data_IF_135411672683
#
_entry.id   IF_135411672683
#
_cell.length_a   1.000
_cell.length_b   1.000
_cell.length_c   1.000
_cell.angle_alpha   90.00
_cell.angle_beta   90.00
_cell.angle_gamma   90.00
#
_symmetry.space_group_name_H-M   'P 1'
#
loop_
_entity.id
_entity.type
_entity.pdbx_description
1 polymer ?
#
# COMPACT_ATOMS: atom_id res chain seq x y z
N UNK A 1 -3.78 -27.81 -9.54
CA UNK A 1 -2.61 -28.08 -8.23
C UNK A 1 -2.40 -26.63 -8.35
N UNK A 2 -2.76 -26.05 -7.05
CA UNK A 2 -2.42 -24.97 -6.13
C UNK A 2 -1.14 -24.43 -6.31
N UNK A 3 -0.80 -23.30 -6.85
CA UNK A 3 0.68 -23.11 -6.30
C UNK A 3 0.45 -21.89 -4.97
N UNK A 4 1.18 -22.43 -3.85
CA UNK A 4 1.16 -21.19 -2.83
C UNK A 4 2.26 -20.79 -2.71
N UNK A 5 2.69 -19.46 -2.48
CA UNK A 5 4.10 -18.57 -2.27
C UNK A 5 4.18 -18.10 -0.31
N UNK A 6 4.99 -18.02 0.07
CA UNK A 6 4.99 -17.72 1.95
C UNK A 6 5.59 -16.32 1.41
N UNK A 7 4.96 -15.31 2.20
CA UNK A 7 5.11 -13.77 1.64
C UNK A 7 5.38 -13.35 2.93
N UNK A 8 6.38 -11.91 3.37
CA UNK A 8 6.20 -11.69 4.58
C UNK A 8 5.39 -10.32 4.02
N UNK A 9 4.67 -10.12 5.18
CA UNK A 9 3.82 -8.85 4.89
C UNK A 9 3.37 -7.90 5.70
N UNK A 10 3.19 -6.94 6.22
CA UNK A 10 2.73 -5.95 7.05
C UNK A 10 2.00 -6.55 8.80
N UNK A 11 2.74 -6.58 9.70
CA UNK A 11 1.66 -7.00 11.01
C UNK A 11 0.50 -6.36 10.38
N UNK A 12 -0.50 -6.42 10.95
CA UNK A 12 -2.09 -5.87 11.08
C UNK A 12 -2.16 -5.56 12.52
N UNK A 13 -1.57 -6.22 13.46
CA UNK A 13 -1.64 -6.25 14.91
C UNK A 13 -1.35 -4.98 15.38
N UNK A 14 -0.03 -4.40 14.63
CA UNK A 14 0.87 -3.55 14.73
C UNK A 14 1.03 -2.62 14.40
N UNK A 15 0.56 -2.53 12.93
CA UNK A 15 0.63 -1.95 11.73
C UNK A 15 1.93 -1.99 11.03
N UNK A 16 3.15 -2.60 11.35
CA UNK A 16 4.36 -3.03 11.18
C UNK A 16 4.90 -1.55 11.97
N UNK A 17 4.35 -1.44 13.19
CA UNK A 17 5.53 -0.58 13.88
C UNK A 17 6.35 -1.71 15.09
N UNK A 18 6.20 -2.62 14.98
CA UNK A 18 6.84 -3.92 15.81
C UNK A 18 6.72 -3.89 17.09
N UNK A 19 6.62 -2.41 17.47
CA UNK A 19 7.06 -2.23 19.19
C UNK A 19 5.88 -1.33 19.63
N UNK A 20 5.28 -1.38 19.93
CA UNK A 20 4.02 -0.85 21.06
C UNK A 20 3.84 0.06 22.09
N UNK A 21 3.07 1.56 21.95
CA UNK A 21 3.39 2.07 23.93
C UNK A 21 2.38 0.98 24.20
N UNK A 22 3.32 0.77 25.75
CA UNK A 22 2.79 0.33 26.40
C UNK A 22 2.37 0.47 28.43
N UNK A 23 3.23 1.80 28.40
CA UNK A 23 3.36 1.81 30.00
C UNK A 23 3.97 3.65 29.89
N UNK A 24 3.69 4.32 30.98
CA UNK A 24 5.17 5.16 31.23
C UNK A 24 5.79 4.68 32.25
N UNK A 25 7.21 5.10 32.37
CA UNK A 25 7.94 5.14 32.98
C UNK A 25 8.49 6.51 33.56
N UNK A 26 9.24 6.18 35.15
CA UNK A 26 10.57 7.71 35.24
C UNK A 26 11.55 7.48 35.53
N UNK A 27 12.77 8.50 34.32
CA UNK A 27 13.83 7.99 34.45
C UNK A 27 14.69 7.96 35.45
N UNK A 28 15.99 8.29 35.55
CA UNK A 28 16.38 8.52 37.03
C UNK A 28 16.78 9.69 37.05
N UNK A 29 16.01 10.82 36.13
CA UNK A 29 15.78 12.34 36.45
C UNK A 29 14.91 12.89 37.30
N UNK A 30 13.92 11.60 36.83
CA UNK A 30 12.28 12.15 37.20
C UNK A 30 11.08 12.68 36.30
N UNK A 31 11.51 12.33 35.50
CA UNK A 31 11.37 12.65 33.85
C UNK A 31 10.69 11.71 33.32
N UNK A 32 9.08 11.70 33.00
CA UNK A 32 8.64 10.71 32.39
C UNK A 32 8.49 10.04 31.16
N UNK A 33 8.92 8.60 30.72
CA UNK A 33 9.36 8.16 29.38
C UNK A 33 8.28 7.36 28.96
N UNK A 34 7.51 7.19 27.53
CA UNK A 34 6.96 6.41 26.71
C UNK A 34 7.67 4.86 26.81
N UNK A 35 7.12 3.50 27.48
CA UNK A 35 8.14 2.53 27.24
C UNK A 35 6.89 1.59 26.17
N UNK A 36 7.92 0.67 25.26
CA UNK A 36 8.07 0.23 24.16
C UNK A 36 7.49 -1.26 24.60
N UNK A 37 6.48 -2.05 24.06
CA UNK A 37 6.55 -4.05 23.82
C UNK A 37 7.06 -4.16 22.64
N UNK A 38 7.36 -5.30 22.56
CA UNK A 38 7.19 -6.01 21.08
C UNK A 38 6.26 -6.52 20.85
N UNK A 39 5.50 -6.39 19.77
CA UNK A 39 4.12 -6.39 19.11
C UNK A 39 3.88 -7.98 19.62
N UNK A 40 2.88 -8.54 20.67
CA UNK A 40 2.87 -10.14 20.58
C UNK A 40 2.94 -10.79 19.34
N UNK A 41 1.88 -10.32 18.60
CA UNK A 41 1.62 -10.65 17.17
C UNK A 41 2.83 -11.24 16.30
N UNK A 42 3.44 -10.39 15.79
CA UNK A 42 4.97 -10.55 15.08
C UNK A 42 5.96 -10.47 15.96
N UNK A 43 5.98 -10.52 17.34
CA UNK A 43 7.24 -10.39 18.26
C UNK A 43 8.20 -9.31 18.16
N UNK A 44 7.85 -8.15 17.63
CA UNK A 44 8.99 -7.23 17.52
C UNK A 44 9.67 -7.24 15.74
N UNK A 45 9.02 -7.71 15.20
CA UNK A 45 10.05 -8.05 13.42
C UNK A 45 8.70 -6.63 12.55
N UNK A 46 7.79 -6.77 13.21
CA UNK A 46 6.84 -5.61 12.52
C UNK A 46 6.11 -6.26 11.27
N UNK A 47 6.26 -8.09 10.91
CA UNK A 47 5.66 -8.60 9.90
C UNK A 47 5.51 -9.68 10.02
N UNK A 48 4.25 -10.28 9.48
CA UNK A 48 3.88 -11.59 9.58
C UNK A 48 4.17 -12.75 8.49
N UNK A 49 4.24 -14.13 8.31
CA UNK A 49 4.47 -14.58 7.27
C UNK A 49 3.02 -15.12 7.08
N UNK A 50 2.39 -14.50 5.68
CA UNK A 50 1.27 -15.28 5.28
C UNK A 50 1.30 -16.29 3.54
N UNK A 51 0.81 -17.07 3.92
CA UNK A 51 0.98 -18.15 2.54
C UNK A 51 -0.25 -17.22 1.61
N UNK A 52 0.17 -16.90 -0.23
CA UNK A 52 -0.89 -16.14 -0.36
C UNK A 52 -0.75 -17.33 -1.86
N UNK A 53 -1.86 -17.09 -2.96
CA UNK A 53 -2.33 -17.80 -4.32
C UNK A 53 -0.96 -17.39 -5.19
N UNK A 54 -0.17 -17.68 -5.95
CA UNK A 54 -0.04 -17.30 -6.95
C UNK A 54 -0.68 -16.22 -7.62
N UNK A 55 -1.64 -15.83 -7.89
CA UNK A 55 -2.45 -14.89 -8.65
C UNK A 55 -2.77 -13.50 -7.68
N UNK A 56 -2.97 -13.61 -6.26
CA UNK A 56 -2.93 -12.96 -5.09
C UNK A 56 -1.28 -12.27 -5.54
N UNK A 57 -0.30 -12.86 -5.79
CA UNK A 57 1.31 -12.23 -5.24
C UNK A 57 1.35 -11.18 -6.76
N UNK A 58 0.73 -11.64 -8.00
CA UNK A 58 0.54 -11.05 -9.38
C UNK A 58 -0.05 -10.21 -9.55
N UNK A 59 -1.17 -9.72 -8.66
CA UNK A 59 -1.94 -8.59 -8.11
C UNK A 59 -1.21 -7.51 -7.34
N UNK A 60 -0.82 -7.96 -6.63
CA UNK A 60 0.38 -7.30 -5.60
C UNK A 60 1.22 -6.76 -6.85
N UNK A 61 2.03 -7.30 -7.34
CA UNK A 61 3.40 -7.08 -7.58
C UNK A 61 2.58 -5.81 -9.16
N UNK A 62 1.22 -6.05 -9.53
CA UNK A 62 0.79 -5.32 -10.24
C UNK A 62 0.74 -3.72 -9.93
N UNK A 63 -0.19 -3.85 -8.74
CA UNK A 63 -0.05 -2.50 -8.15
C UNK A 63 1.19 -2.18 -7.50
N UNK A 64 2.32 -2.49 -7.15
CA UNK A 64 3.60 -2.09 -7.55
C UNK A 64 4.34 -1.45 -8.73
N UNK A 65 3.60 -1.89 -9.78
CA UNK A 65 4.49 -1.68 -11.36
C UNK A 65 4.33 -0.17 -11.59
N UNK A 66 3.16 0.51 -10.96
CA UNK A 66 2.95 1.53 -11.53
C UNK A 66 2.31 2.29 -10.29
N UNK A 67 2.46 3.30 -9.22
CA UNK A 67 1.47 4.13 -8.36
C UNK A 67 0.88 4.79 -9.12
N UNK A 68 0.63 5.39 -10.24
CA UNK A 68 0.24 5.81 -11.15
C UNK A 68 0.08 7.30 -10.68
N UNK A 69 1.27 8.46 -10.31
CA UNK A 69 1.11 9.51 -9.27
C UNK A 69 1.40 10.34 -10.59
N UNK A 70 1.76 10.04 -11.39
CA UNK A 70 1.53 10.94 -12.57
C UNK A 70 0.95 10.59 -13.45
N UNK A 71 -0.23 11.19 -13.52
CA UNK A 71 -1.77 11.35 -14.51
C UNK A 71 -1.31 12.28 -15.37
N UNK A 72 -1.29 12.34 -16.80
CA UNK A 72 -2.02 13.54 -17.75
C UNK A 72 -3.20 12.74 -18.39
N UNK A 73 -3.84 14.52 -18.58
CA UNK A 73 -4.86 14.11 -19.96
C UNK A 73 -4.56 14.34 -21.02
N UNK A 74 -5.00 13.48 -22.23
CA UNK A 74 -5.17 13.70 -23.66
C UNK A 74 -6.61 13.55 -24.10
N UNK A 75 -6.83 14.21 -25.36
CA UNK A 75 -7.72 14.59 -25.93
C UNK A 75 -8.34 15.59 -26.15
N UNK A 76 -9.47 15.52 -26.66
CA UNK A 76 -10.17 16.83 -26.94
C UNK A 76 -12.11 17.00 -26.59
N UNK A 77 -12.56 17.84 -26.29
CA UNK A 77 -13.33 17.76 -26.92
C UNK A 77 -14.16 18.09 -28.38
N UNK A 78 -15.42 17.78 -28.86
CA UNK A 78 -15.56 16.90 -30.33
C UNK A 78 -16.88 18.03 -30.47
N UNK A 79 -17.60 18.30 -31.48
CA UNK A 79 -18.52 19.14 -31.24
C UNK A 79 -19.08 18.85 -33.04
N UNK A 80 -19.75 17.72 -33.07
CA UNK A 80 -20.80 17.40 -34.59
C UNK A 80 -22.68 17.19 -34.17
N UNK A 81 -23.19 17.51 -34.96
CA UNK A 81 -24.62 17.76 -35.06
C UNK A 81 -25.26 18.06 -33.91
N UNK A 82 -24.58 19.00 -33.84
CA UNK A 82 -25.85 19.79 -32.16
C UNK A 82 -25.30 19.14 -30.88
N UNK A 83 -24.70 17.75 -30.80
CA UNK A 83 -23.91 16.75 -29.82
C UNK A 83 -22.77 17.61 -29.12
N UNK A 84 -22.32 17.54 -28.48
CA UNK A 84 -21.29 17.37 -27.55
C UNK A 84 -20.41 16.30 -27.04
N UNK A 85 -19.19 15.84 -27.49
CA UNK A 85 -19.35 14.76 -26.81
C UNK A 85 -17.21 14.78 -26.72
N UNK A 86 -16.50 14.04 -25.74
CA UNK A 86 -15.03 13.96 -25.79
C UNK A 86 -14.50 12.42 -25.67
N UNK A 87 -13.34 12.79 -25.97
CA UNK A 87 -12.39 11.70 -26.28
C UNK A 87 -11.43 11.54 -25.35
N UNK A 88 -11.69 12.49 -24.19
CA UNK A 88 -10.44 12.90 -23.37
C UNK A 88 -10.24 11.41 -22.17
N UNK A 89 -9.40 11.16 -22.08
CA UNK A 89 -8.73 9.87 -21.35
C UNK A 89 -7.36 10.29 -20.41
N UNK A 90 -7.63 9.67 -19.01
CA UNK A 90 -6.50 9.59 -18.28
C UNK A 90 -5.06 9.02 -18.58
N UNK A 91 -4.08 9.24 -19.08
CA UNK A 91 -2.75 7.77 -19.01
C UNK A 91 -1.80 8.59 -17.93
N UNK A 92 -1.86 7.22 -17.14
CA UNK A 92 -0.19 7.73 -16.42
C UNK A 92 1.19 7.91 -17.29
N UNK A 93 1.83 9.05 -16.91
CA UNK A 93 2.90 8.91 -17.67
C UNK A 93 4.22 8.37 -17.11
N UNK A 94 4.12 7.37 -16.09
CA UNK A 94 5.25 6.89 -15.65
C UNK A 94 5.12 5.26 -16.30
N UNK A 95 3.75 4.78 -16.38
CA UNK A 95 3.63 3.76 -17.29
C UNK A 95 2.28 3.78 -18.76
N UNK A 96 2.23 4.44 -18.90
CA UNK A 96 1.36 4.84 -20.32
C UNK A 96 0.14 4.16 -20.34
N UNK A 97 -0.11 3.57 -18.89
CA UNK A 97 -1.75 2.35 -18.36
C UNK A 97 -2.75 3.97 -18.98
N UNK A 98 -3.80 3.49 -19.73
CA UNK A 98 -5.07 4.45 -19.86
C UNK A 98 -5.50 3.57 -18.67
N UNK A 99 -6.22 4.92 -17.49
CA UNK A 99 -6.68 4.34 -16.41
C UNK A 99 -8.26 4.85 -16.66
N UNK A 100 -9.39 5.99 -17.67
CA UNK A 100 -10.10 6.15 -17.87
C UNK A 100 -10.30 6.31 -19.50
#
# INVERSE_FOLDING_TARGET
MEIKVKILSKCQDCDGQAYLPSAKGIDSRGEEYQRYLPCPACKGTGQTEKWIALEELQTLLKGLECPHEHVSQIGSFHFSAGEVWDDIRDICDDCGQILD
#
